data_IF_336235677993
#
_entry.id   IF_336235677993
#
_cell.length_a   1.000
_cell.length_b   1.000
_cell.length_c   1.000
_cell.angle_alpha   90.00
_cell.angle_beta   90.00
_cell.angle_gamma   90.00
#
_symmetry.space_group_name_H-M   'P 1'
#
loop_
_entity.id
_entity.type
_entity.pdbx_description
1 polymer ?
#
# COMPACT_ATOMS: atom_id res chain seq x y z
N UNK A 1 -8.00 23.64 -83.02
CA UNK A 1 -8.34 22.32 -82.52
C UNK A 1 -7.38 22.23 -81.79
N UNK A 2 -6.66 21.77 -81.13
CA UNK A 2 -7.00 20.53 -79.53
C UNK A 2 -7.75 21.72 -78.03
N UNK A 3 -8.43 20.60 -77.79
CA UNK A 3 -8.87 21.31 -76.21
C UNK A 3 -8.30 20.21 -75.25
N UNK A 4 -6.96 20.77 -74.62
CA UNK A 4 -6.31 20.44 -73.44
C UNK A 4 -7.33 20.24 -72.24
N UNK A 5 -7.39 18.67 -72.10
CA UNK A 5 -8.62 18.40 -70.78
C UNK A 5 -7.43 18.24 -69.49
N UNK A 6 -7.56 19.31 -68.77
CA UNK A 6 -6.64 19.05 -67.27
C UNK A 6 -7.78 17.88 -66.51
N UNK A 7 -7.27 16.68 -66.28
CA UNK A 7 -7.69 16.02 -65.45
C UNK A 7 -7.43 15.77 -63.84
N UNK A 8 -8.41 16.93 -63.01
CA UNK A 8 -7.80 16.90 -61.83
C UNK A 8 -8.04 15.45 -61.04
N UNK A 9 -6.81 14.73 -60.49
CA UNK A 9 -6.48 13.83 -59.78
C UNK A 9 -7.08 14.01 -58.06
N UNK A 10 -7.85 14.05 -57.83
CA UNK A 10 -9.00 14.13 -56.56
C UNK A 10 -8.18 12.77 -55.99
N UNK A 11 -7.04 13.09 -55.13
CA UNK A 11 -6.50 11.83 -54.11
C UNK A 11 -7.97 12.07 -53.17
N UNK A 12 -8.60 10.88 -52.86
CA UNK A 12 -9.31 10.68 -51.81
C UNK A 12 -8.65 10.16 -50.69
N UNK A 13 -8.11 10.68 -49.96
CA UNK A 13 -7.51 10.26 -48.83
C UNK A 13 -8.55 10.27 -47.44
N UNK A 14 -8.87 8.53 -47.29
CA UNK A 14 -10.15 8.19 -46.67
C UNK A 14 -9.02 8.38 -45.47
N UNK A 15 -9.26 9.33 -44.56
CA UNK A 15 -9.03 9.39 -43.07
C UNK A 15 -9.25 8.07 -42.28
N UNK A 16 -8.87 6.94 -42.14
CA UNK A 16 -9.09 5.97 -41.04
C UNK A 16 -9.60 6.73 -39.84
N UNK A 17 -10.43 7.26 -39.10
CA UNK A 17 -11.23 7.48 -37.87
C UNK A 17 -11.06 6.47 -37.51
N UNK A 18 -9.86 6.50 -36.29
CA UNK A 18 -10.04 5.45 -35.71
C UNK A 18 -10.74 5.87 -34.06
N UNK A 19 -11.55 4.84 -33.65
CA UNK A 19 -12.27 5.23 -32.47
C UNK A 19 -11.45 4.97 -31.18
N UNK A 20 -11.69 6.29 -30.48
CA UNK A 20 -11.20 6.29 -29.30
C UNK A 20 -11.44 5.25 -28.43
N UNK A 21 -10.88 4.27 -28.19
CA UNK A 21 -11.53 3.13 -27.55
C UNK A 21 -11.55 3.15 -25.76
N UNK A 22 -12.61 2.96 -25.15
CA UNK A 22 -13.23 2.97 -23.76
C UNK A 22 -13.21 1.59 -22.94
N UNK A 23 -12.98 1.81 -22.08
CA UNK A 23 -12.69 0.55 -21.37
C UNK A 23 -12.94 0.35 -20.01
N UNK A 24 -13.90 -0.27 -19.28
CA UNK A 24 -14.13 0.01 -17.71
C UNK A 24 -13.27 -1.51 -16.91
N UNK A 25 -12.93 -1.33 -15.94
CA UNK A 25 -12.19 -2.08 -14.97
C UNK A 25 -13.70 -2.98 -14.09
N UNK A 26 -12.78 -3.91 -13.95
CA UNK A 26 -13.68 -5.02 -13.61
C UNK A 26 -13.76 -4.75 -11.98
N UNK A 27 -14.63 -5.63 -11.30
CA UNK A 27 -15.08 -5.16 -9.93
C UNK A 27 -13.88 -5.66 -9.07
N UNK A 28 -13.27 -5.17 -8.36
CA UNK A 28 -12.07 -5.11 -7.25
C UNK A 28 -10.74 -4.81 -8.10
N UNK A 29 -11.05 -4.83 -9.44
CA UNK A 29 -9.79 -4.62 -10.32
C UNK A 29 -8.24 -3.74 -10.07
N UNK A 30 -7.56 -4.01 -9.92
CA UNK A 30 -6.31 -2.65 -9.41
C UNK A 30 -5.94 -1.91 -10.54
N UNK A 31 -5.28 -1.06 -10.77
CA UNK A 31 -5.17 0.04 -11.67
C UNK A 31 -3.71 -0.78 -12.42
N UNK A 32 -3.34 -1.71 -12.05
CA UNK A 32 -2.43 -2.46 -12.81
C UNK A 32 -2.97 -3.69 -13.47
N UNK A 33 -3.62 -4.28 -13.04
CA UNK A 33 -4.69 -5.36 -13.62
C UNK A 33 -4.78 -5.11 -14.78
N UNK A 34 -5.52 -3.81 -14.40
CA UNK A 34 -6.33 -3.17 -15.98
C UNK A 34 -5.45 -2.61 -16.54
N UNK A 35 -4.13 -1.76 -16.92
CA UNK A 35 -3.19 -2.08 -17.56
C UNK A 35 -2.81 -2.96 -18.53
N UNK A 36 -2.47 -4.63 -17.47
CA UNK A 36 -2.00 -5.62 -18.36
C UNK A 36 -3.04 -5.85 -19.38
N UNK A 37 -4.38 -5.94 -18.72
CA UNK A 37 -5.66 -6.62 -19.28
C UNK A 37 -5.95 -5.65 -20.84
N UNK A 38 -5.82 -4.11 -20.72
CA UNK A 38 -6.07 -3.80 -22.02
C UNK A 38 -4.42 -3.12 -22.54
N UNK A 39 -3.57 -3.48 -22.46
CA UNK A 39 -2.01 -3.72 -23.43
C UNK A 39 -0.78 -2.24 -22.76
N UNK A 40 -1.50 -1.61 -21.54
CA UNK A 40 -0.81 -0.75 -21.08
C UNK A 40 0.45 -0.80 -21.14
N UNK A 41 1.28 -1.42 -21.57
CA UNK A 41 2.52 -2.07 -21.06
C UNK A 41 4.15 -1.46 -20.74
N UNK A 42 3.89 0.19 -21.72
CA UNK A 42 5.23 1.15 -21.22
C UNK A 42 4.47 2.27 -20.32
N UNK A 43 5.48 3.10 -20.29
CA UNK A 43 5.31 3.92 -18.79
C UNK A 43 4.55 5.27 -19.77
N UNK A 44 4.93 5.68 -20.89
CA UNK A 44 4.71 6.81 -22.31
C UNK A 44 3.34 6.41 -22.25
N UNK A 45 2.72 4.67 -22.67
CA UNK A 45 0.80 4.61 -22.55
C UNK A 45 0.14 5.16 -20.99
N UNK A 46 1.24 4.61 -20.29
CA UNK A 46 0.64 4.89 -18.90
C UNK A 46 0.61 6.50 -18.40
N UNK A 47 1.54 6.95 -18.73
CA UNK A 47 1.45 8.70 -18.04
C UNK A 47 0.39 9.32 -19.31
N UNK A 48 0.15 9.18 -20.52
CA UNK A 48 -0.52 9.33 -21.50
C UNK A 48 -2.16 8.72 -21.37
N UNK A 49 -2.33 7.74 -20.82
CA UNK A 49 -4.00 7.27 -20.12
C UNK A 49 -4.14 7.67 -19.22
N UNK A 50 -3.23 8.58 -18.04
CA UNK A 50 -3.93 9.50 -17.22
C UNK A 50 -3.70 10.96 -17.37
N UNK A 51 -3.35 11.33 -18.38
CA UNK A 51 -3.48 12.54 -19.15
C UNK A 51 -4.94 12.56 -19.47
N UNK A 52 -5.23 11.64 -20.31
CA UNK A 52 -6.77 10.90 -21.50
C UNK A 52 -7.63 11.04 -20.47
N UNK A 53 -7.62 11.04 -18.92
CA UNK A 53 -8.19 10.88 -17.85
C UNK A 53 -8.52 11.49 -17.04
N UNK A 54 -7.79 12.51 -16.78
CA UNK A 54 -8.07 13.57 -15.67
C UNK A 54 -9.61 13.37 -15.19
N UNK A 55 -9.21 13.50 -13.73
CA UNK A 55 -10.39 13.83 -13.26
C UNK A 55 -11.22 12.39 -13.16
N UNK A 56 -11.34 11.08 -13.43
CA UNK A 56 -12.02 9.79 -13.56
C UNK A 56 -11.34 8.92 -12.75
N UNK A 57 -10.34 9.33 -11.70
CA UNK A 57 -9.67 8.59 -10.67
C UNK A 57 -10.20 8.85 -9.13
N UNK A 58 -9.68 7.56 -8.25
CA UNK A 58 -10.88 7.91 -7.31
C UNK A 58 -9.10 8.45 -5.89
N UNK A 59 -9.27 8.59 -4.99
CA UNK A 59 -8.22 8.82 -4.10
C UNK A 59 -7.19 8.00 -4.58
N UNK A 60 -5.73 8.63 -4.80
CA UNK A 60 -4.37 7.98 -4.58
C UNK A 60 -4.39 7.34 -6.35
N UNK A 61 -5.20 8.17 -7.32
CA UNK A 61 -5.09 7.43 -9.08
C UNK A 61 -6.07 6.47 -8.74
N UNK A 62 -6.60 5.94 -7.54
CA UNK A 62 -7.13 4.42 -8.35
C UNK A 62 -8.43 4.55 -9.32
N UNK A 63 -8.61 3.28 -9.94
CA UNK A 63 -9.73 3.22 -10.73
C UNK A 63 -10.84 3.01 -9.99
N UNK A 64 -12.17 4.02 -10.75
CA UNK A 64 -13.48 3.76 -10.07
C UNK A 64 -14.37 2.62 -10.90
N UNK A 65 -15.08 2.02 -10.44
CA UNK A 65 -15.89 1.28 -10.57
C UNK A 65 -17.02 1.66 -11.46
N UNK A 66 -17.40 0.75 -12.56
CA UNK A 66 -18.22 1.57 -13.27
C UNK A 66 -17.79 2.07 -14.44
N UNK A 67 -16.86 3.20 -13.96
CA UNK A 67 -16.40 4.28 -14.89
C UNK A 67 -15.61 3.80 -16.18
N UNK A 68 -15.74 4.22 -17.19
CA UNK A 68 -15.02 3.94 -18.72
C UNK A 68 -14.09 4.60 -18.83
N UNK A 69 -12.70 4.34 -19.26
CA UNK A 69 -11.31 4.57 -18.90
C UNK A 69 -11.26 4.91 -20.39
N UNK A 70 -10.22 6.01 -20.99
CA UNK A 70 -10.11 5.89 -22.97
C UNK A 70 -8.76 6.02 -22.66
N UNK A 71 -8.43 4.50 -23.85
CA UNK A 71 -7.17 3.63 -23.80
C UNK A 71 -6.26 4.54 -24.88
N UNK A 72 -5.08 5.15 -24.60
CA UNK A 72 -4.45 5.63 -25.69
C UNK A 72 -3.62 4.48 -26.43
N UNK A 73 -3.55 4.36 -27.78
CA UNK A 73 -3.10 3.72 -28.75
C UNK A 73 -1.65 4.01 -28.81
N UNK A 74 -1.10 2.76 -29.58
CA UNK A 74 0.39 2.73 -29.74
C UNK A 74 1.17 3.76 -30.68
N UNK A 75 -0.08 3.94 -31.51
CA UNK A 75 0.12 5.57 -33.05
C UNK A 75 0.20 6.57 -32.19
N UNK A 76 -0.35 7.17 -31.01
CA UNK A 76 -0.72 8.53 -30.57
C UNK A 76 0.71 8.83 -30.08
N UNK A 77 1.55 8.01 -29.69
CA UNK A 77 2.60 8.56 -29.13
C UNK A 77 3.71 9.61 -29.64
N UNK A 78 3.40 11.01 -29.38
CA UNK A 78 4.34 11.72 -30.01
C UNK A 78 5.54 12.14 -29.08
N UNK A 79 6.47 12.04 -29.36
CA UNK A 79 7.88 12.28 -28.31
C UNK A 79 7.51 14.26 -27.80
N UNK A 80 7.31 13.45 -26.00
CA UNK A 80 7.15 15.04 -25.12
C UNK A 80 8.78 14.45 -24.42
N UNK A 81 9.33 15.62 -24.77
CA UNK A 81 11.07 16.20 -24.12
C UNK A 81 10.25 16.60 -22.69
N UNK A 82 11.48 15.42 -21.46
CA UNK A 82 11.33 15.83 -20.27
C UNK A 82 12.06 15.35 -19.97
N UNK A 83 13.35 16.51 -19.77
CA UNK A 83 14.96 16.58 -19.57
C UNK A 83 14.49 16.62 -17.33
N UNK A 84 14.20 15.03 -17.17
CA UNK A 84 14.76 15.46 -15.71
C UNK A 84 16.03 13.81 -15.31
N UNK A 85 16.75 14.45 -15.03
CA UNK A 85 17.98 14.03 -14.86
C UNK A 85 17.76 12.67 -13.91
N UNK A 86 17.54 11.52 -15.07
CA UNK A 86 18.26 9.83 -13.57
C UNK A 86 19.25 9.25 -14.46
N UNK A 87 20.19 9.48 -13.11
CA UNK A 87 21.51 9.15 -13.42
C UNK A 87 21.03 7.60 -13.51
N UNK A 88 21.92 7.01 -14.47
CA UNK A 88 22.47 5.36 -14.17
C UNK A 88 21.51 4.48 -13.71
N UNK A 89 20.85 3.93 -13.64
CA UNK A 89 20.16 2.72 -13.55
C UNK A 89 20.82 1.64 -13.44
N UNK A 90 21.34 0.82 -12.70
CA UNK A 90 21.73 -0.74 -12.52
C UNK A 90 20.93 -1.71 -12.06
N UNK A 91 21.08 -2.78 -12.71
CA UNK A 91 20.31 -3.96 -12.49
C UNK A 91 21.78 -5.26 -11.79
N UNK A 92 21.55 -5.91 -10.79
CA UNK A 92 22.45 -5.89 -9.94
C UNK A 92 21.74 -7.50 -8.98
N UNK A 93 21.21 -7.76 -8.75
CA UNK A 93 20.28 -8.65 -8.04
C UNK A 93 18.93 -9.44 -8.60
N UNK A 94 19.01 -10.36 -8.41
CA UNK A 94 18.01 -11.52 -8.64
C UNK A 94 17.33 -12.15 -6.89
N UNK A 95 16.64 -11.74 -6.52
CA UNK A 95 16.10 -12.01 -5.31
C UNK A 95 14.20 -12.77 -5.38
N UNK A 96 14.11 -13.51 -4.59
CA UNK A 96 12.87 -14.11 -4.50
C UNK A 96 12.45 -13.48 -3.67
N UNK A 97 10.89 -13.63 -3.58
CA UNK A 97 9.91 -13.41 -2.96
C UNK A 97 10.17 -14.40 -1.82
N UNK A 98 9.56 -14.41 -0.53
CA UNK A 98 9.24 -15.18 0.31
C UNK A 98 7.83 -15.61 0.56
N UNK A 99 7.70 -16.67 1.08
CA UNK A 99 6.19 -17.80 1.02
C UNK A 99 5.67 -16.60 1.31
N UNK A 100 4.11 -16.47 0.57
CA UNK A 100 3.16 -15.44 1.24
C UNK A 100 3.74 -14.20 0.94
N UNK A 101 4.91 -13.77 0.50
CA UNK A 101 5.17 -11.94 0.73
C UNK A 101 4.67 -11.33 -0.70
N UNK A 102 3.84 -10.63 -0.15
CA UNK A 102 2.72 -9.06 -1.27
C UNK A 102 4.36 -8.28 -1.33
N UNK A 103 3.92 -8.15 -2.59
CA UNK A 103 4.56 -7.39 -3.53
C UNK A 103 4.88 -5.98 -2.70
N UNK A 104 4.18 -5.22 -1.49
CA UNK A 104 4.50 -4.06 -0.95
C UNK A 104 5.74 -5.07 0.40
N UNK A 105 5.35 -5.91 0.79
CA UNK A 105 6.70 -6.39 1.52
C UNK A 105 7.68 -6.74 1.30
N UNK A 106 7.63 -7.16 -0.48
CA UNK A 106 8.97 -7.74 -0.76
C UNK A 106 9.48 -6.03 -1.75
N UNK A 107 8.65 -4.96 -1.93
CA UNK A 107 9.46 -3.78 -2.15
C UNK A 107 10.66 -3.33 -0.67
N UNK A 108 9.85 -3.13 0.17
CA UNK A 108 10.07 -2.58 1.81
C UNK A 108 11.45 -3.77 2.12
N UNK A 109 11.28 -4.72 1.60
CA UNK A 109 12.36 -5.56 1.92
C UNK A 109 13.39 -5.45 1.33
N UNK A 110 13.17 -5.31 -0.48
CA UNK A 110 14.64 -5.31 -1.51
C UNK A 110 14.75 -3.51 -1.27
N UNK A 111 14.25 -2.45 -0.76
CA UNK A 111 15.10 -1.50 -0.69
C UNK A 111 13.78 -0.61 -1.71
N UNK A 112 13.22 -0.84 -2.53
CA UNK A 112 11.96 0.02 -4.02
C UNK A 112 11.85 0.73 -2.80
N UNK A 113 11.91 1.76 -2.56
CA UNK A 113 11.58 3.02 -0.89
C UNK A 113 10.55 3.96 -2.24
N UNK A 114 11.49 4.17 -3.56
CA UNK A 114 10.72 5.21 -4.26
C UNK A 114 9.67 4.67 -5.34
N UNK A 115 8.98 5.88 -6.17
CA UNK A 115 7.93 5.15 -6.81
C UNK A 115 8.69 4.99 -7.86
N UNK A 116 9.67 5.78 -8.64
CA UNK A 116 10.62 5.07 -10.07
C UNK A 116 11.31 4.41 -9.66
N UNK A 117 12.11 3.84 -8.93
CA UNK A 117 12.35 2.70 -8.05
C UNK A 117 11.65 1.26 -8.47
N UNK A 118 10.28 1.20 -8.18
CA UNK A 118 9.33 0.13 -8.41
C UNK A 118 8.84 0.50 -9.56
N UNK A 119 8.76 1.30 -10.17
CA UNK A 119 8.34 1.81 -11.33
C UNK A 119 8.99 1.24 -12.84
N UNK A 120 10.34 0.96 -12.29
CA UNK A 120 11.86 0.14 -12.81
C UNK A 120 11.54 -0.89 -12.65
N UNK A 121 11.66 -1.13 -11.41
CA UNK A 121 11.39 -2.68 -11.23
C UNK A 121 10.35 -3.54 -11.87
N UNK A 122 9.14 -3.27 -11.65
CA UNK A 122 8.02 -3.62 -12.58
C UNK A 122 8.67 -3.38 -14.02
N UNK A 123 8.91 -2.30 -14.70
CA UNK A 123 9.62 -2.74 -16.27
C UNK A 123 10.22 -4.08 -16.53
N UNK A 124 11.75 -3.88 -15.15
CA UNK A 124 12.86 -4.97 -15.91
C UNK A 124 12.26 -6.18 -15.41
N UNK A 125 11.36 -6.71 -14.66
CA UNK A 125 10.79 -7.99 -14.43
C UNK A 125 9.16 -8.19 -15.44
N UNK A 126 8.70 -7.37 -16.27
CA UNK A 126 7.56 -8.11 -17.29
C UNK A 126 7.49 -9.38 -17.53
N UNK A 127 6.57 -10.32 -17.83
CA UNK A 127 6.10 -10.94 -18.17
C UNK A 127 6.46 -11.99 -16.49
N UNK A 128 7.49 -11.24 -15.42
CA UNK A 128 7.55 -12.22 -14.09
C UNK A 128 6.58 -12.54 -13.19
N UNK A 129 5.58 -11.94 -13.62
CA UNK A 129 4.23 -12.08 -12.32
C UNK A 129 3.34 -12.57 -12.42
N UNK A 130 2.46 -12.99 -11.23
CA UNK A 130 1.14 -14.04 -11.78
C UNK A 130 0.15 -12.87 -11.89
N UNK A 131 -1.01 -13.29 -11.56
CA UNK A 131 -2.59 -12.95 -12.12
C UNK A 131 -2.67 -11.70 -11.02
N UNK A 132 -2.63 -10.46 -11.27
CA UNK A 132 -3.03 -9.30 -10.64
C UNK A 132 -1.52 -8.31 -10.31
N UNK A 133 -0.51 -8.98 -11.22
CA UNK A 133 0.77 -8.74 -11.07
C UNK A 133 1.19 -8.75 -9.63
N UNK A 134 0.90 -10.23 -8.88
CA UNK A 134 1.19 -11.21 -8.03
C UNK A 134 2.80 -11.45 -7.79
N UNK A 135 3.68 -11.61 -6.76
CA UNK A 135 5.09 -12.16 -6.91
C UNK A 135 4.61 -13.42 -7.02
N UNK A 136 5.64 -14.37 -7.80
CA UNK A 136 5.43 -15.76 -7.74
C UNK A 136 5.98 -16.13 -7.06
N UNK A 137 5.99 -17.40 -6.02
CA UNK A 137 6.98 -18.14 -5.39
C UNK A 137 7.87 -19.19 -6.04
N UNK A 138 9.40 -18.27 -5.75
CA UNK A 138 10.62 -19.59 -6.59
C UNK A 138 10.45 -18.74 -7.68
N UNK A 139 10.29 -17.41 -7.98
CA UNK A 139 10.62 -16.35 -9.42
C UNK A 139 11.27 -15.60 -8.42
N UNK A 140 12.58 -15.46 -9.27
CA UNK A 140 13.42 -14.70 -8.85
C UNK A 140 13.50 -12.94 -9.63
N UNK A 141 13.46 -12.03 -8.98
CA UNK A 141 13.31 -10.39 -9.72
C UNK A 141 14.51 -10.22 -9.23
N UNK A 142 14.89 -9.24 -10.55
CA UNK A 142 15.88 -8.14 -10.72
C UNK A 142 15.71 -6.97 -10.06
N UNK A 143 16.46 -6.49 -9.07
CA UNK A 143 16.19 -5.93 -7.98
C UNK A 143 17.11 -4.53 -8.83
N UNK A 144 16.39 -3.03 -9.50
CA UNK A 144 17.38 -1.74 -10.09
C UNK A 144 18.17 -1.12 -8.81
N UNK A 145 18.91 -0.74 -9.30
CA UNK A 145 20.29 -0.08 -7.79
C UNK A 145 20.42 1.35 -8.94
N UNK A 146 20.62 2.56 -8.03
CA UNK A 146 20.91 3.75 -8.37
C UNK A 146 22.59 3.57 -8.65
N UNK A 147 23.22 3.96 -9.38
CA UNK A 147 24.97 4.49 -9.55
C UNK A 147 25.09 5.82 -9.33
N UNK A 148 25.89 6.26 -8.32
CA UNK A 148 26.18 7.54 -8.26
C UNK A 148 25.61 8.63 -7.07
N UNK A 149 25.12 8.06 -6.04
CA UNK A 149 25.49 8.64 -4.90
C UNK A 149 26.55 8.13 -4.13
N UNK A 150 27.42 9.29 -3.73
CA UNK A 150 28.22 8.55 -2.93
C UNK A 150 27.27 8.37 -1.19
N UNK A 151 27.23 7.44 -0.61
CA UNK A 151 26.64 7.40 0.24
C UNK A 151 26.43 8.17 1.52
N UNK A 152 25.34 8.94 1.48
CA UNK A 152 24.57 9.00 2.67
C UNK A 152 24.35 8.00 3.35
N UNK A 153 25.19 8.00 4.66
CA UNK A 153 25.49 6.18 5.67
C UNK A 153 24.18 5.87 5.94
N UNK A 154 23.39 5.19 5.16
CA UNK A 154 22.37 4.25 5.96
C UNK A 154 22.59 3.03 5.71
N UNK A 155 22.80 2.78 7.27
CA UNK A 155 23.94 1.42 7.46
C UNK A 155 23.04 0.12 7.13
N UNK A 156 23.09 -0.42 6.31
CA UNK A 156 23.33 -1.85 6.17
C UNK A 156 23.83 -2.95 7.69
N UNK A 157 22.81 -3.05 7.97
CA UNK A 157 22.97 -3.88 9.42
C UNK A 157 21.72 -5.40 9.50
N UNK A 158 22.80 -6.01 8.52
CA UNK A 158 22.89 -7.61 9.40
C UNK A 158 24.23 -7.33 10.48
N UNK A 159 23.47 -7.21 11.54
CA UNK A 159 24.21 -7.26 12.77
C UNK A 159 23.07 -6.63 13.96
N UNK A 160 22.93 -8.13 14.44
CA UNK A 160 22.12 -7.19 16.25
C UNK A 160 23.16 -6.89 16.95
N UNK A 161 23.43 -5.10 16.86
CA UNK A 161 23.66 -4.31 17.64
C UNK A 161 23.30 -3.32 18.33
N UNK A 162 22.51 -2.70 19.27
CA UNK A 162 21.83 -1.95 19.79
C UNK A 162 22.08 -0.94 19.04
N UNK A 163 21.26 -0.17 18.54
CA UNK A 163 20.68 1.02 17.58
C UNK A 163 20.63 2.32 18.59
N UNK A 164 22.27 3.08 18.87
CA UNK A 164 21.48 3.93 19.79
C UNK A 164 20.44 5.30 18.89
N UNK A 165 19.83 6.04 20.15
CA UNK A 165 18.00 6.57 19.72
C UNK A 165 19.15 7.75 18.85
N UNK A 166 18.22 7.92 17.90
CA UNK A 166 18.14 9.24 16.97
C UNK A 166 16.79 10.18 17.85
N UNK A 167 17.10 11.43 17.69
CA UNK A 167 16.75 12.80 18.54
C UNK A 167 15.05 13.11 18.12
N UNK A 168 14.66 12.21 17.14
CA UNK A 168 13.09 11.91 16.53
C UNK A 168 12.46 10.79 16.64
N UNK A 169 13.26 9.61 16.85
CA UNK A 169 12.67 8.67 17.29
C UNK A 169 11.19 8.38 18.08
N UNK A 170 10.22 7.54 18.13
CA UNK A 170 9.23 7.52 18.97
C UNK A 170 9.32 6.20 19.73
N UNK A 171 9.06 5.56 20.64
CA UNK A 171 9.25 4.71 22.03
C UNK A 171 7.81 4.65 22.48
N UNK A 172 7.21 3.21 21.16
CA UNK A 172 5.45 2.74 21.92
C UNK A 172 5.62 1.24 22.15
N UNK A 173 5.85 1.18 23.62
CA UNK A 173 6.27 0.03 24.19
C UNK A 173 5.13 -1.30 23.67
N UNK A 174 4.38 -0.93 23.22
CA UNK A 174 2.63 -1.84 22.97
C UNK A 174 3.33 -2.70 21.53
N UNK A 175 4.17 -2.07 20.76
CA UNK A 175 4.29 -2.54 19.98
C UNK A 175 5.60 -4.10 20.08
N UNK A 176 6.21 -4.55 21.52
CA UNK A 176 6.88 -4.91 21.70
C UNK A 176 8.31 -5.02 21.82
N UNK A 177 9.37 -5.41 22.23
CA UNK A 177 10.77 -5.02 22.50
C UNK A 177 11.15 -4.78 20.66
N UNK A 178 10.91 -5.15 19.78
CA UNK A 178 11.75 -5.80 18.81
C UNK A 178 10.83 -4.24 17.59
N UNK A 179 9.86 -4.01 18.15
CA UNK A 179 9.28 -3.04 17.11
C UNK A 179 8.84 -1.82 17.87
N UNK A 180 9.24 -1.60 19.57
CA UNK A 180 8.93 -0.49 20.66
C UNK A 180 9.56 1.19 19.88
N UNK A 181 10.79 1.04 19.01
CA UNK A 181 11.21 1.90 18.36
C UNK A 181 10.34 2.32 16.77
N UNK A 182 10.11 3.29 16.97
CA UNK A 182 9.21 3.82 15.71
C UNK A 182 10.06 5.38 14.94
N UNK A 183 10.96 4.89 13.99
CA UNK A 183 11.79 5.65 13.37
C UNK A 183 10.78 6.72 12.32
N UNK A 184 10.65 7.87 12.75
CA UNK A 184 10.04 8.90 11.77
C UNK A 184 10.56 9.18 10.22
N UNK A 185 9.75 8.52 9.40
CA UNK A 185 10.28 8.46 8.09
C UNK A 185 9.81 9.62 7.31
N UNK A 186 8.50 10.09 7.79
CA UNK A 186 7.93 11.40 7.19
C UNK A 186 6.93 11.99 7.82
N UNK A 187 6.48 13.06 7.60
CA UNK A 187 5.67 13.65 8.35
C UNK A 187 3.99 13.91 7.35
N UNK A 188 4.15 13.35 6.65
CA UNK A 188 2.81 13.26 5.64
C UNK A 188 1.84 13.20 6.71
N UNK A 189 1.08 12.94 7.96
CA UNK A 189 0.22 12.64 8.49
C UNK A 189 0.62 13.44 9.37
N UNK A 190 1.58 14.70 9.59
CA UNK A 190 1.83 16.00 10.78
C UNK A 190 0.18 16.07 10.79
N UNK A 191 -0.02 16.36 12.08
CA UNK A 191 -1.89 17.21 13.12
C UNK A 191 -2.61 15.89 12.34
N UNK A 192 -2.52 14.63 12.18
CA UNK A 192 -3.59 13.34 11.68
C UNK A 192 -3.41 12.61 13.56
N UNK A 193 -4.79 12.92 13.70
CA UNK A 193 -5.22 11.93 15.17
C UNK A 193 -5.75 10.46 14.68
N UNK A 194 -5.19 9.64 14.47
CA UNK A 194 -5.84 8.12 14.79
C UNK A 194 -6.08 7.37 16.28
N UNK A 195 -7.59 7.10 16.17
CA UNK A 195 -7.86 6.30 17.42
C UNK A 195 -8.40 4.59 17.05
N UNK A 196 -7.37 4.05 17.08
CA UNK A 196 -7.04 2.80 16.75
C UNK A 196 -8.31 1.55 17.76
N UNK A 197 -9.11 0.98 17.55
CA UNK A 197 -9.57 -0.33 18.19
C UNK A 197 -9.58 -1.58 17.32
N UNK A 198 -9.09 -2.43 18.51
CA UNK A 198 -8.83 -3.79 17.94
C UNK A 198 -10.08 -4.89 18.14
N UNK A 199 -10.73 -5.63 17.23
CA UNK A 199 -11.44 -6.88 17.54
C UNK A 199 -12.38 -6.88 18.65
N UNK A 200 -12.99 -7.76 19.23
CA UNK A 200 -13.21 -7.95 20.21
C UNK A 200 -12.94 -7.59 21.71
N UNK A 201 -11.60 -8.57 21.91
CA UNK A 201 -10.17 -8.34 22.52
C UNK A 201 -11.52 -8.96 24.42
N UNK A 202 -10.21 -9.13 25.01
CA UNK A 202 -11.07 -9.41 26.27
C UNK A 202 -11.54 -10.75 26.98
N UNK A 203 -12.80 -10.84 27.32
CA UNK A 203 -13.14 -11.95 27.50
C UNK A 203 -14.80 -12.38 26.16
N UNK A 204 -14.15 -11.89 25.10
CA UNK A 204 -14.62 -12.08 23.90
C UNK A 204 -13.85 -12.54 21.95
N UNK A 205 -13.47 -13.74 22.59
CA UNK A 205 -12.66 -13.79 20.82
C UNK A 205 -12.85 -12.80 19.44
N UNK A 206 -14.54 -12.83 19.60
CA UNK A 206 -15.27 -12.42 18.44
C UNK A 206 -15.38 -13.84 17.68
N UNK A 207 -15.44 -13.50 16.13
CA UNK A 207 -15.10 -15.00 15.41
C UNK A 207 -13.69 -15.81 15.59
N UNK A 208 -14.34 -16.96 15.72
CA UNK A 208 -13.06 -17.87 15.63
C UNK A 208 -13.33 -19.09 14.38
N UNK A 209 -12.01 -18.93 13.96
CA UNK A 209 -11.83 -20.11 12.80
C UNK A 209 -10.97 -20.66 13.15
N UNK A 210 -10.96 -21.96 12.49
CA UNK A 210 -9.86 -23.27 12.34
C UNK A 210 -9.07 -23.38 11.24
N UNK A 211 -8.02 -23.33 11.47
CA UNK A 211 -6.99 -23.95 10.06
C UNK A 211 -5.87 -24.53 10.49
N UNK A 212 -5.40 -25.52 10.07
CA UNK A 212 -4.55 -26.63 10.00
C UNK A 212 -4.45 -26.88 11.46
N UNK A 213 -5.27 -27.27 12.47
CA UNK A 213 -5.93 -27.91 13.52
C UNK A 213 -5.52 -26.81 14.80
N UNK A 214 -4.96 -25.19 14.12
CA UNK A 214 -5.10 -24.53 15.05
C UNK A 214 -6.50 -23.63 14.79
N UNK A 215 -7.01 -23.14 16.29
CA UNK A 215 -7.89 -22.55 16.49
C UNK A 215 -7.26 -20.87 16.36
N UNK A 216 -8.31 -19.74 15.62
CA UNK A 216 -7.78 -18.73 15.16
C UNK A 216 -8.84 -17.86 15.87
N UNK A 217 -8.19 -16.97 16.97
CA UNK A 217 -9.17 -15.63 17.09
C UNK A 217 -9.07 -14.69 17.07
N UNK A 218 -9.95 -13.57 16.21
CA UNK A 218 -10.41 -12.53 15.55
C UNK A 218 -9.24 -11.75 16.22
N UNK A 219 -9.88 -11.51 17.75
CA UNK A 219 -9.35 -10.39 18.21
C UNK A 219 -7.20 -10.49 18.55
N UNK A 220 -6.86 -11.79 18.57
CA UNK A 220 -5.27 -11.81 18.38
C UNK A 220 -4.72 -10.87 17.03
N UNK A 221 -5.41 -11.63 16.20
CA UNK A 221 -5.15 -10.78 14.50
C UNK A 221 -5.51 -9.65 14.53
N UNK A 222 -6.50 -9.22 14.75
CA UNK A 222 -6.84 -7.72 14.98
C UNK A 222 -6.30 -6.97 15.63
N UNK A 223 -5.80 -7.41 16.59
CA UNK A 223 -4.74 -6.82 17.37
C UNK A 223 -3.77 -6.65 16.57
N UNK A 224 -2.34 -7.39 16.32
CA UNK A 224 -1.58 -7.40 15.66
C UNK A 224 -1.87 -6.65 14.38
N UNK A 225 -2.40 -6.90 13.16
CA UNK A 225 -2.75 -6.07 12.21
C UNK A 225 -3.10 -4.35 12.57
N UNK A 226 -3.54 -4.12 13.71
CA UNK A 226 -3.77 -2.62 14.60
C UNK A 226 -2.35 -2.10 14.56
N UNK A 227 -1.78 -2.76 15.88
CA UNK A 227 -0.65 -2.53 16.20
C UNK A 227 0.49 -2.10 14.56
N UNK A 228 0.83 -2.72 13.76
CA UNK A 228 1.21 -2.78 12.53
C UNK A 228 0.87 -1.76 11.54
N UNK A 229 -0.24 -1.43 11.68
CA UNK A 229 -1.29 -0.12 11.19
C UNK A 229 -0.47 1.42 12.12
N UNK A 230 -0.48 1.14 13.32
CA UNK A 230 -0.58 1.96 14.32
C UNK A 230 0.65 2.91 13.78
N UNK A 231 1.95 1.29 14.09
CA UNK A 231 3.53 1.70 14.05
C UNK A 231 3.58 2.27 12.60
N UNK A 232 2.69 1.91 11.03
CA UNK A 232 2.78 2.88 10.31
C UNK A 232 2.67 3.91 9.77
N UNK A 233 1.16 4.40 10.92
CA UNK A 233 0.99 5.60 10.64
C UNK A 233 2.43 6.73 11.70
N UNK A 234 2.53 6.35 13.10
CA UNK A 234 3.43 6.86 13.52
C UNK A 234 4.52 7.27 12.72
N UNK A 235 4.91 6.11 12.08
CA UNK A 235 6.50 6.37 11.54
C UNK A 235 6.10 7.65 10.14
N UNK A 236 4.66 8.52 9.82
CA UNK A 236 4.65 8.95 8.61
C UNK A 236 3.90 10.58 9.60
N UNK A 237 4.35 10.31 10.49
CA UNK A 237 4.13 11.75 12.06
C UNK A 237 2.94 11.78 12.18
N UNK A 238 1.98 10.66 12.48
CA UNK A 238 0.37 10.83 12.78
C UNK A 238 0.61 10.57 14.23
N UNK A 239 -0.19 11.29 15.73
CA UNK A 239 -0.41 10.82 16.33
C UNK A 239 -1.57 9.31 16.40
N UNK A 240 -1.04 8.53 17.46
CA UNK A 240 -1.87 7.39 17.02
C UNK A 240 -2.30 7.16 18.80
N UNK A 241 -3.39 6.93 19.25
CA UNK A 241 -4.25 6.41 20.02
C UNK A 241 -4.83 4.72 20.13
N UNK A 242 -4.11 3.76 20.75
CA UNK A 242 -4.65 2.29 21.01
C UNK A 242 -5.32 2.10 22.04
N UNK A 243 -6.53 2.23 21.78
CA UNK A 243 -8.08 1.79 22.61
C UNK A 243 -7.77 0.54 23.44
N UNK A 244 -7.69 -0.37 22.57
CA UNK A 244 -7.71 -1.70 23.18
C UNK A 244 -5.51 -1.74 23.66
N UNK A 245 -5.40 -2.76 24.74
CA UNK A 245 -4.65 -2.58 24.69
C UNK A 245 -4.29 -4.04 25.30
N UNK A 246 -3.12 -4.68 25.24
CA UNK A 246 -2.14 -6.01 25.75
C UNK A 246 -0.75 -5.63 26.26
N UNK A 247 -1.03 -6.31 27.57
CA UNK A 247 0.92 -5.75 28.29
C UNK A 247 1.79 -6.78 28.04
N UNK A 248 1.44 -7.69 27.30
CA UNK A 248 2.18 -8.94 27.44
C UNK A 248 2.65 -9.07 25.34
N UNK A 249 1.38 -8.89 24.78
CA UNK A 249 1.47 -9.24 23.34
C UNK A 249 1.60 -7.86 22.60
N UNK A 250 2.16 -7.83 21.60
CA UNK A 250 3.24 -6.77 20.88
C UNK A 250 2.47 -6.85 19.16
N UNK A 251 3.66 -6.38 18.52
CA UNK A 251 3.55 -6.74 17.12
C UNK A 251 4.39 -8.11 17.10
N UNK A 252 3.41 -9.46 16.63
CA UNK A 252 4.36 -10.49 16.46
C UNK A 252 4.57 -11.51 15.22
N UNK A 253 5.68 -12.00 14.80
CA UNK A 253 5.72 -12.58 13.37
C UNK A 253 5.44 -14.00 13.04
N UNK A 254 4.70 -14.76 14.75
CA UNK A 254 4.05 -16.10 14.44
C UNK A 254 3.03 -16.26 13.54
N UNK A 255 3.07 -17.35 13.01
CA UNK A 255 2.52 -17.87 12.16
C UNK A 255 0.69 -17.81 12.47
N UNK A 256 0.57 -18.67 13.32
CA UNK A 256 -0.02 -19.09 14.41
C UNK A 256 0.31 -17.91 15.54
N UNK A 257 -1.07 -17.14 16.01
CA UNK A 257 -0.60 -16.31 17.80
C UNK A 257 -1.28 -17.25 18.52
N UNK A 258 -0.52 -17.06 19.49
CA UNK A 258 -1.54 -17.30 20.48
C UNK A 258 -2.56 -16.90 21.24
N UNK A 259 -3.50 -17.46 21.90
CA UNK A 259 -4.99 -16.89 22.41
C UNK A 259 -5.18 -16.45 23.74
N UNK A 260 -5.35 -15.26 23.42
CA UNK A 260 -5.88 -14.59 24.98
C UNK A 260 -7.02 -14.10 25.47
N UNK A 261 -7.21 -13.60 27.07
CA UNK A 261 -8.52 -12.94 26.89
C UNK A 261 -7.99 -11.51 27.87
N UNK A 262 -6.49 -10.98 27.60
CA UNK A 262 -5.88 -10.41 28.87
C UNK A 262 -6.23 -8.66 28.24
N UNK A 263 -6.82 -8.27 26.83
CA UNK A 263 -6.92 -6.76 26.70
C UNK A 263 -7.76 -6.38 27.35
N UNK A 264 -7.23 -5.07 27.54
CA UNK A 264 -8.19 -3.90 28.34
C UNK A 264 -8.42 -2.90 27.58
N UNK A 265 -9.75 -2.12 27.35
CA UNK A 265 -9.88 -0.93 27.04
C UNK A 265 -8.63 0.34 28.10
N UNK A 266 -7.28 0.56 27.23
CA UNK A 266 -6.81 1.26 27.80
C UNK A 266 -6.54 1.14 29.29
N UNK A 267 -6.15 0.05 30.32
CA UNK A 267 -6.15 -0.06 31.44
C UNK A 267 -7.24 -1.30 32.05
N UNK A 268 -8.47 -0.84 31.34
CA UNK A 268 -10.02 -1.16 32.31
C UNK A 268 -9.79 -2.41 31.77
N UNK A 269 -10.35 -3.26 32.39
CA UNK A 269 -11.05 -4.10 31.83
C UNK A 269 -12.66 -4.09 30.68
N UNK A 270 -12.14 -4.97 29.47
CA UNK A 270 -13.27 -5.10 28.49
C UNK A 270 -14.54 -5.78 29.34
N UNK A 271 -15.73 -5.48 29.13
CA UNK A 271 -17.25 -6.06 29.70
C UNK A 271 -17.18 -7.27 27.96
N UNK A 272 -17.91 -8.23 28.36
CA UNK A 272 -18.78 -9.04 27.66
C UNK A 272 -19.55 -8.76 27.43
N UNK A 273 -20.18 -7.73 27.48
CA UNK A 273 -21.75 -7.25 27.21
C UNK A 273 -21.07 -6.16 25.66
N UNK A 274 -21.49 -6.39 24.97
CA UNK A 274 -21.60 -5.88 23.49
C UNK A 274 -21.95 -4.73 23.35
N UNK A 275 -22.88 -4.30 23.97
CA UNK A 275 -23.29 -2.93 24.43
C UNK A 275 -22.65 -2.07 25.14
N UNK A 276 -22.01 -2.09 26.23
CA UNK A 276 -21.36 -1.83 27.45
C UNK A 276 -20.01 -1.83 26.57
N UNK A 277 -19.05 -2.79 26.08
CA UNK A 277 -18.28 -3.14 25.25
C UNK A 277 -18.27 -1.74 24.24
N UNK A 278 -18.96 -1.55 23.74
CA UNK A 278 -19.05 -0.28 22.19
C UNK A 278 -18.70 0.97 23.40
N UNK A 279 -19.62 1.08 23.87
CA UNK A 279 -19.96 2.53 24.83
C UNK A 279 -18.69 2.61 25.68
N UNK A 280 -17.80 1.55 26.25
CA UNK A 280 -17.00 1.83 26.77
C UNK A 280 -15.45 2.02 26.18
N UNK A 281 -15.56 1.58 25.05
CA UNK A 281 -15.02 2.50 23.44
C UNK A 281 -15.01 3.46 23.13
N UNK A 282 -16.16 3.90 23.03
CA UNK A 282 -17.11 5.24 22.38
C UNK A 282 -16.40 6.69 23.63
N UNK A 283 -16.81 5.96 24.73
CA UNK A 283 -16.82 7.31 26.19
C UNK A 283 -14.61 7.59 25.82
N UNK A 284 -14.26 6.48 25.84
CA UNK A 284 -12.69 6.68 25.83
C UNK A 284 -12.30 7.32 24.48
N UNK A 285 -12.40 7.25 23.38
CA UNK A 285 -12.26 7.97 22.27
C UNK A 285 -12.84 9.40 22.48
N UNK A 286 -14.26 9.97 23.18
CA UNK A 286 -14.67 10.65 23.13
C UNK A 286 -13.39 11.84 24.46
N UNK A 287 -13.36 11.03 25.21
CA UNK A 287 -12.47 11.07 26.38
C UNK A 287 -11.14 12.04 25.47
N UNK A 288 -10.39 11.15 24.77
CA UNK A 288 -9.35 11.20 23.45
C UNK A 288 -9.64 12.46 22.69
N UNK A 289 -10.55 12.80 22.54
CA UNK A 289 -10.86 13.60 20.92
C UNK A 289 -11.05 14.87 21.77
N UNK A 290 -11.65 15.15 22.69
CA UNK A 290 -12.14 16.63 23.22
C UNK A 290 -10.90 17.23 23.77
N UNK A 291 -9.57 16.13 24.20
CA UNK A 291 -8.40 16.52 24.64
C UNK A 291 -7.15 17.03 23.37
N UNK A 292 -7.61 16.78 22.58
CA UNK A 292 -6.95 16.96 20.80
C UNK A 292 -7.44 17.76 19.96
N UNK A 293 -6.29 18.98 19.78
CA UNK A 293 -6.61 20.60 19.61
C UNK A 293 -6.29 19.93 17.99
N UNK A 294 -6.40 18.85 17.54
CA UNK A 294 -6.10 18.61 16.21
C UNK A 294 -6.96 18.66 14.92
N UNK A 295 -6.75 19.08 13.66
CA UNK A 295 -8.12 19.40 12.46
C UNK A 295 -8.35 17.79 11.94
N UNK A 296 -7.60 17.30 12.07
CA UNK A 296 -8.15 15.45 10.93
C UNK A 296 -8.11 14.36 12.20
N UNK A 297 -8.88 13.71 12.41
CA UNK A 297 -9.61 12.97 13.80
C UNK A 297 -9.94 11.53 13.09
N UNK A 298 -9.45 10.61 13.24
CA UNK A 298 -10.05 9.16 12.77
C UNK A 298 -10.14 8.20 13.42
N UNK A 299 -11.56 8.10 14.10
CA UNK A 299 -11.26 6.22 14.57
C UNK A 299 -11.80 5.48 13.56
N UNK A 300 -10.98 4.47 13.70
CA UNK A 300 -10.47 2.95 12.96
C UNK A 300 -11.11 1.41 14.06
N UNK A 301 -11.91 1.45 13.24
CA UNK A 301 -12.09 -0.12 13.84
C UNK A 301 -12.04 -1.16 12.94
N UNK A 302 -11.26 -2.44 13.45
CA UNK A 302 -11.11 -3.77 12.70
C UNK A 302 -11.11 -4.43 13.36
N UNK A 303 -12.20 -5.64 12.66
CA UNK A 303 -12.97 -6.67 12.85
C UNK A 303 -12.08 -7.62 11.58
N UNK A 304 -12.14 -9.31 12.05
CA UNK A 304 -12.03 -9.87 11.04
C UNK A 304 -12.81 -11.22 11.17
N UNK A 305 -13.46 -11.10 9.97
CA UNK A 305 -14.64 -12.66 9.83
C UNK A 305 -13.96 -13.62 9.34
N UNK A 306 -14.67 -14.96 10.05
CA UNK A 306 -13.95 -16.03 9.73
C UNK A 306 -15.14 -16.80 8.86
N UNK A 307 -14.83 -16.53 7.54
CA UNK A 307 -15.71 -17.16 6.61
C UNK A 307 -14.48 -18.15 5.86
#
# INVERSE_FOLDING_TARGET
MERLISAIFVLWFAASSFAQTKVCPLEGEGLWAFYSRVGLNTKELRDQFFALNKGKFGKDSSLLTGVYYKIPHAGDVSTVDTTKKIKKVTVKDHICPLEGEGLWAFYARVGLNTKDLRDVFLDVNQGRFGKDASLLTGVYYKIPTIDDIEPETAPVAKDQVPLKPQKSDVIEKLFGKDYERVPVTSKELDGAVFYLVSGHGGPDPGAIGNYAGHELHEDEYAYDVILRLGRQLMMRGAKVNFIIQDHVDGIRDDQFLQTSRRETCMGSPIPLDQVKRLKQRCEKINALYKKDNKGYRRAVFIHLDSR
#
